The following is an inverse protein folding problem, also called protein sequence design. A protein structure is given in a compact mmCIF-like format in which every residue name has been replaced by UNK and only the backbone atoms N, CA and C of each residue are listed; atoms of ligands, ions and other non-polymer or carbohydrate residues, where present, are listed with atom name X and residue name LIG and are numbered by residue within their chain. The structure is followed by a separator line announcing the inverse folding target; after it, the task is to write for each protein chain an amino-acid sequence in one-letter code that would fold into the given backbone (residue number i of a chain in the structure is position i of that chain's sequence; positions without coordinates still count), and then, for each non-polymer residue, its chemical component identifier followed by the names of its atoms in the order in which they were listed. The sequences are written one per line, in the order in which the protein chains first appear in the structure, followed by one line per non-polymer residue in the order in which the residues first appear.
data_IF_564902237397
#
_entry.id   IF_564902237397
#
_cell.length_a   1.000
_cell.length_b   1.000
_cell.length_c   1.000
_cell.angle_alpha   90.00
_cell.angle_beta   90.00
_cell.angle_gamma   90.00
#
_symmetry.space_group_name_H-M   'P 1'
#
loop_
_entity.id
_entity.type
_entity.pdbx_description
1 polymer ?
#
# COMPACT_ATOMS: atom_id res chain seq x y z
N UNK A 1 -36.71 2.65 -48.32
CA UNK A 1 -35.42 2.79 -47.69
C UNK A 1 -35.13 1.66 -47.31
N UNK A 2 -35.36 0.32 -47.96
CA UNK A 2 -34.27 -1.09 -47.08
C UNK A 2 -33.38 -1.59 -48.18
N UNK A 3 -32.99 -1.37 -49.24
CA UNK A 3 -32.29 -1.57 -50.53
C UNK A 3 -30.61 -1.54 -50.31
N UNK A 4 -30.71 0.16 -49.48
CA UNK A 4 -29.04 0.96 -49.13
C UNK A 4 -28.73 -0.16 -48.08
N UNK A 5 -29.17 -0.45 -46.98
CA UNK A 5 -28.42 -1.26 -46.10
C UNK A 5 -28.19 -2.63 -46.30
N UNK A 6 -28.78 -3.29 -47.26
CA UNK A 6 -28.03 -4.51 -47.70
C UNK A 6 -27.01 -4.91 -48.57
N UNK A 7 -26.68 -3.62 -49.12
CA UNK A 7 -25.34 -3.52 -50.14
C UNK A 7 -24.23 -3.12 -48.96
N UNK A 8 -24.35 -2.31 -47.81
CA UNK A 8 -23.34 -1.89 -46.99
C UNK A 8 -22.69 -2.67 -46.20
N UNK A 9 -23.48 -4.35 -46.00
CA UNK A 9 -23.24 -5.46 -44.59
C UNK A 9 -22.24 -6.03 -45.66
N UNK A 10 -21.91 -6.47 -46.73
CA UNK A 10 -20.56 -7.23 -47.03
C UNK A 10 -19.42 -6.12 -47.30
N UNK A 11 -19.38 -4.83 -47.25
CA UNK A 11 -18.27 -4.15 -47.15
C UNK A 11 -17.68 -4.04 -45.68
N UNK A 12 -18.53 -3.75 -44.49
CA UNK A 12 -18.07 -4.04 -43.11
C UNK A 12 -17.55 -5.13 -42.51
N UNK A 13 -17.87 -6.22 -43.24
CA UNK A 13 -17.38 -7.76 -43.14
C UNK A 13 -16.18 -7.83 -43.69
N UNK A 14 -15.89 -7.57 -44.71
CA UNK A 14 -14.76 -7.18 -45.64
C UNK A 14 -13.55 -6.53 -44.69
N UNK A 15 -13.97 -4.82 -44.55
CA UNK A 15 -13.46 -4.20 -44.04
C UNK A 15 -12.87 -4.54 -42.13
N UNK A 16 -13.46 -5.80 -41.64
CA UNK A 16 -13.50 -6.52 -40.28
C UNK A 16 -12.18 -7.78 -40.52
N UNK A 17 -12.57 -8.62 -41.44
CA UNK A 17 -11.98 -9.74 -41.72
C UNK A 17 -10.73 -9.29 -42.89
N UNK A 18 -10.77 -7.64 -43.52
CA UNK A 18 -9.12 -7.04 -43.62
C UNK A 18 -8.27 -6.88 -42.39
N UNK A 19 -9.36 -6.18 -41.66
CA UNK A 19 -8.54 -5.82 -40.62
C UNK A 19 -8.18 -7.34 -39.45
N UNK A 20 -8.82 -7.87 -39.40
CA UNK A 20 -8.19 -9.45 -38.71
C UNK A 20 -7.15 -9.83 -39.73
N UNK A 21 -6.98 -10.42 -40.72
CA UNK A 21 -6.16 -10.48 -41.60
C UNK A 21 -4.97 -9.61 -41.45
N UNK A 22 -5.13 -8.53 -41.41
CA UNK A 22 -3.65 -7.45 -41.15
C UNK A 22 -2.91 -7.32 -39.97
N UNK A 23 -3.38 -7.80 -38.91
CA UNK A 23 -3.16 -7.79 -37.56
C UNK A 23 -2.08 -9.08 -37.09
N UNK A 24 -1.38 -9.35 -37.47
CA UNK A 24 -0.22 -9.98 -37.26
C UNK A 24 -0.05 -10.38 -35.83
N UNK A 25 0.08 -11.59 -35.77
CA UNK A 25 0.53 -12.01 -34.35
C UNK A 25 1.21 -10.80 -33.79
N UNK A 26 1.46 -10.67 -32.81
CA UNK A 26 2.46 -9.67 -32.16
C UNK A 26 3.46 -10.49 -31.85
N UNK A 27 5.08 -10.50 -32.19
CA UNK A 27 5.84 -10.99 -32.71
C UNK A 27 6.67 -11.19 -31.14
N UNK A 28 7.18 -12.23 -30.74
CA UNK A 28 7.70 -12.87 -29.43
C UNK A 28 9.26 -11.93 -30.01
N UNK A 29 9.09 -11.11 -28.77
CA UNK A 29 10.56 -10.34 -28.67
C UNK A 29 11.49 -11.02 -27.94
N UNK A 30 13.04 -10.42 -28.20
CA UNK A 30 14.10 -10.77 -27.42
C UNK A 30 14.23 -11.13 -25.79
N UNK A 31 13.47 -9.71 -25.40
CA UNK A 31 13.49 -9.65 -23.75
C UNK A 31 11.93 -10.35 -23.28
N UNK A 32 11.47 -11.17 -24.54
CA UNK A 32 10.49 -12.51 -22.97
C UNK A 32 11.16 -13.59 -23.02
N UNK A 33 11.64 -13.84 -23.58
CA UNK A 33 12.65 -14.97 -24.11
C UNK A 33 13.59 -15.05 -23.44
N UNK A 34 14.67 -14.44 -23.31
CA UNK A 34 15.24 -13.80 -22.21
C UNK A 34 15.06 -13.98 -20.80
N UNK A 35 13.78 -12.90 -20.50
CA UNK A 35 13.18 -13.14 -19.32
C UNK A 35 12.92 -14.43 -18.40
N UNK A 36 12.57 -15.40 -19.73
CA UNK A 36 12.21 -16.83 -19.39
C UNK A 36 12.76 -17.60 -19.23
N UNK A 37 14.15 -17.56 -20.03
CA UNK A 37 15.53 -18.34 -19.72
C UNK A 37 16.18 -17.73 -18.21
N UNK A 38 16.08 -16.55 -17.92
CA UNK A 38 16.78 -16.04 -16.77
C UNK A 38 15.45 -16.49 -15.69
N UNK A 39 14.58 -16.14 -15.48
CA UNK A 39 13.72 -16.81 -14.35
C UNK A 39 14.17 -18.61 -14.25
N UNK A 40 14.70 -19.10 -15.18
CA UNK A 40 14.71 -20.59 -14.99
C UNK A 40 16.06 -20.84 -14.42
N UNK A 41 17.29 -19.90 -15.03
CA UNK A 41 18.66 -20.00 -14.49
C UNK A 41 18.41 -19.82 -12.85
N UNK A 42 17.97 -18.45 -12.84
CA UNK A 42 17.76 -18.06 -11.55
C UNK A 42 17.40 -18.67 -10.45
N UNK A 43 16.06 -19.56 -10.84
CA UNK A 43 15.02 -20.54 -9.82
C UNK A 43 15.94 -20.72 -8.97
N UNK A 44 17.09 -21.17 -8.45
CA UNK A 44 17.84 -22.14 -8.09
C UNK A 44 18.80 -20.47 -7.15
N UNK A 45 18.58 -19.95 -7.25
CA UNK A 45 19.96 -18.45 -7.05
C UNK A 45 18.64 -17.46 -6.29
N UNK A 46 19.24 -17.36 -4.95
CA UNK A 46 18.18 -16.33 -4.45
C UNK A 46 18.89 -14.86 -4.69
N UNK A 47 18.19 -14.18 -5.48
CA UNK A 47 18.19 -12.78 -6.22
C UNK A 47 18.00 -11.65 -4.83
N UNK A 48 17.58 -11.90 -3.56
CA UNK A 48 17.61 -11.48 -2.60
C UNK A 48 18.38 -11.78 -1.53
N UNK A 49 20.01 -12.16 -1.91
CA UNK A 49 21.05 -12.38 -1.43
C UNK A 49 21.58 -10.76 -1.24
N UNK A 50 22.38 -10.54 -0.45
CA UNK A 50 22.78 -9.09 -0.27
C UNK A 50 24.02 -9.44 -1.59
N UNK A 51 25.09 -10.17 -1.23
CA UNK A 51 25.95 -10.40 -2.62
C UNK A 51 25.28 -9.86 -4.01
N UNK A 52 24.09 -10.00 -4.34
CA UNK A 52 23.29 -10.11 -5.49
C UNK A 52 22.38 -8.62 -5.97
N UNK A 53 21.97 -8.30 -5.09
CA UNK A 53 21.24 -7.24 -4.91
C UNK A 53 21.61 -5.77 -4.56
N UNK A 54 23.44 -5.59 -4.30
CA UNK A 54 23.78 -4.54 -4.53
C UNK A 54 23.19 -3.48 -2.79
N UNK A 55 23.06 -4.35 -1.75
CA UNK A 55 22.19 -3.71 -0.92
C UNK A 55 23.23 -3.22 0.04
N UNK A 56 22.74 -2.02 0.98
CA UNK A 56 23.84 -1.60 1.85
C UNK A 56 23.82 -2.65 2.98
N UNK A 57 24.59 -2.38 3.87
CA UNK A 57 24.62 -2.89 4.99
C UNK A 57 23.28 -1.91 6.18
N UNK A 58 22.96 -3.12 6.60
CA UNK A 58 21.70 -3.09 7.36
C UNK A 58 22.03 -1.76 9.15
N UNK A 59 21.33 -1.18 9.84
CA UNK A 59 21.54 0.05 10.39
C UNK A 59 22.47 -0.99 11.47
N UNK A 60 23.42 -0.06 12.14
CA UNK A 60 24.21 -1.03 13.66
C UNK A 60 23.52 -1.56 14.71
N UNK A 61 22.37 -0.91 14.72
CA UNK A 61 21.87 -1.42 16.23
C UNK A 61 20.85 -2.70 15.79
N UNK A 62 20.88 -3.58 14.26
CA UNK A 62 20.34 -4.42 13.78
C UNK A 62 21.74 -5.55 14.18
N UNK A 63 22.26 -6.07 15.12
CA UNK A 63 22.87 -6.84 15.59
C UNK A 63 22.06 -8.27 15.37
N UNK A 64 23.27 -9.31 15.12
CA UNK A 64 23.28 -10.56 14.53
C UNK A 64 22.23 -11.26 15.63
N UNK A 65 22.72 -11.23 17.09
CA UNK A 65 21.44 -11.41 18.27
C UNK A 65 20.48 -11.49 17.96
N UNK A 66 19.66 -9.65 17.92
CA UNK A 66 18.40 -9.41 17.73
C UNK A 66 17.53 -9.99 16.31
N UNK A 67 18.35 -10.32 15.58
CA UNK A 67 18.09 -10.84 14.27
C UNK A 67 17.84 -12.50 14.58
N UNK A 68 18.25 -12.94 15.03
CA UNK A 68 18.21 -14.63 15.89
C UNK A 68 17.32 -14.51 16.99
N UNK A 69 16.98 -13.81 17.88
CA UNK A 69 16.02 -13.76 18.70
C UNK A 69 14.63 -13.38 17.96
N UNK A 70 14.32 -12.64 16.86
CA UNK A 70 13.17 -12.02 16.27
C UNK A 70 13.11 -13.37 15.68
N UNK A 71 13.60 -14.37 14.46
CA UNK A 71 13.45 -15.06 13.78
C UNK A 71 12.88 -16.43 14.61
N UNK A 72 13.53 -16.39 15.70
CA UNK A 72 13.06 -17.59 16.58
C UNK A 72 11.85 -17.53 17.09
N UNK A 73 11.47 -16.29 17.65
CA UNK A 73 10.07 -15.92 18.06
C UNK A 73 9.16 -15.68 16.78
N UNK A 74 9.79 -15.39 15.73
CA UNK A 74 8.65 -15.63 14.41
C UNK A 74 8.64 -17.10 13.75
N UNK A 75 9.38 -17.76 14.17
CA UNK A 75 9.07 -19.53 13.69
C UNK A 75 8.67 -20.26 15.09
N UNK A 76 8.02 -19.57 15.85
CA UNK A 76 7.67 -19.86 17.30
C UNK A 76 5.85 -19.93 16.96
N UNK A 77 5.67 -18.35 16.04
CA UNK A 77 4.48 -17.98 16.10
C UNK A 77 3.85 -18.80 14.80
N UNK A 78 4.70 -18.95 13.68
CA UNK A 78 4.69 -19.63 12.41
C UNK A 78 3.82 -21.17 12.98
N UNK A 79 4.41 -21.94 13.45
CA UNK A 79 4.69 -23.08 14.46
C UNK A 79 3.38 -23.26 15.17
N UNK A 80 2.31 -21.84 15.55
CA UNK A 80 0.97 -22.38 16.38
C UNK A 80 -0.16 -22.34 15.10
N UNK A 81 -0.84 -23.13 15.42
CA UNK A 81 -2.19 -22.57 14.62
C UNK A 81 -3.46 -23.67 16.00
N UNK A 82 -4.61 -23.91 15.52
CA UNK A 82 -5.71 -23.97 16.18
C UNK A 82 -5.87 -25.50 16.78
N UNK A 83 -4.77 -26.12 16.82
CA UNK A 83 -4.56 -27.51 17.54
C UNK A 83 -3.41 -27.63 18.90
N UNK A 84 -3.00 -26.55 18.70
CA UNK A 84 -2.04 -25.93 19.40
C UNK A 84 -2.12 -25.18 20.56
N UNK A 85 -3.10 -24.31 20.50
CA UNK A 85 -3.74 -23.31 20.97
C UNK A 85 -4.91 -23.78 21.44
N UNK A 86 -5.27 -23.86 22.35
CA UNK A 86 -6.80 -24.35 23.00
C UNK A 86 -7.34 -23.18 24.47
N UNK A 87 -8.55 -23.16 23.56
CA UNK A 87 -9.34 -21.95 24.59
C UNK A 87 -10.46 -22.36 25.60
N UNK A 88 -10.55 -21.67 26.87
CA UNK A 88 -11.72 -22.26 27.54
C UNK A 88 -12.61 -21.57 26.94
N UNK A 89 -14.03 -22.46 26.68
CA UNK A 89 -14.84 -21.75 26.00
C UNK A 89 -15.61 -20.68 27.05
N UNK A 90 -15.10 -20.41 28.35
CA UNK A 90 -15.62 -18.77 29.11
C UNK A 90 -15.19 -17.92 28.59
N UNK A 91 -13.61 -17.89 28.47
CA UNK A 91 -13.00 -16.78 27.89
C UNK A 91 -13.67 -16.60 26.26
N UNK A 92 -13.24 -17.63 25.34
CA UNK A 92 -13.75 -17.51 24.13
C UNK A 92 -15.38 -16.51 23.81
N UNK A 93 -16.02 -17.30 24.86
CA UNK A 93 -17.56 -16.14 24.97
C UNK A 93 -17.32 -14.79 24.98
N UNK A 94 -16.43 -14.32 26.04
CA UNK A 94 -16.49 -13.30 26.75
C UNK A 94 -15.37 -12.42 25.48
N UNK A 95 -14.68 -13.00 25.28
CA UNK A 95 -13.94 -12.42 23.87
C UNK A 95 -14.55 -12.05 22.55
N UNK A 96 -15.55 -12.83 22.35
CA UNK A 96 -16.49 -12.79 21.10
C UNK A 96 -17.58 -11.46 21.65
N UNK A 97 -18.38 -11.24 22.46
CA UNK A 97 -18.93 -10.32 23.80
C UNK A 97 -17.87 -9.44 23.40
N UNK A 98 -17.07 -9.08 23.89
CA UNK A 98 -16.28 -7.69 24.08
C UNK A 98 -15.83 -7.05 22.32
N UNK A 99 -15.73 -8.46 21.16
CA UNK A 99 -14.75 -8.43 20.12
C UNK A 99 -16.14 -7.48 19.17
N UNK A 100 -17.69 -7.98 19.28
CA UNK A 100 -18.97 -7.53 18.90
C UNK A 100 -18.51 -6.21 19.45
N UNK A 101 -19.13 -5.70 20.42
CA UNK A 101 -19.13 -4.23 21.05
C UNK A 101 -18.24 -3.01 20.19
N UNK A 102 -16.64 -4.04 20.36
CA UNK A 102 -15.67 -3.07 19.68
C UNK A 102 -15.67 -2.93 18.00
N UNK A 103 -16.08 -3.88 17.59
CA UNK A 103 -16.64 -4.18 15.83
C UNK A 103 -17.62 -2.93 15.75
N UNK A 104 -19.12 -2.98 16.81
CA UNK A 104 -19.77 -1.93 16.45
C UNK A 104 -19.50 -0.54 16.70
N UNK A 105 -18.84 -0.19 17.51
CA UNK A 105 -18.15 1.02 17.46
C UNK A 105 -17.21 1.79 16.37
N UNK A 106 -16.40 0.65 16.24
CA UNK A 106 -15.36 0.78 15.08
C UNK A 106 -16.28 1.02 13.48
N UNK A 107 -16.74 0.26 13.15
CA UNK A 107 -17.91 0.15 12.38
C UNK A 107 -18.88 1.65 12.24
N UNK A 108 -19.00 2.25 13.08
CA UNK A 108 -19.66 3.89 13.59
C UNK A 108 -18.80 4.66 13.06
N UNK A 109 -17.79 4.30 13.56
CA UNK A 109 -16.30 5.29 13.04
C UNK A 109 -15.76 5.34 12.02
N UNK A 110 -16.12 4.40 11.12
CA UNK A 110 -15.64 4.05 9.71
C UNK A 110 -16.90 4.86 8.89
N UNK A 111 -17.89 4.42 9.09
CA UNK A 111 -19.44 5.26 8.46
C UNK A 111 -19.23 6.71 8.67
N UNK A 112 -18.88 7.18 9.68
CA UNK A 112 -18.69 8.50 9.96
C UNK A 112 -17.71 9.32 9.04
N UNK A 113 -16.44 8.85 9.01
CA UNK A 113 -15.19 8.75 8.43
C UNK A 113 -15.84 8.92 6.96
N UNK A 114 -16.04 7.80 6.53
CA UNK A 114 -16.60 7.35 4.81
C UNK A 114 -17.51 8.46 4.31
N UNK A 115 -18.33 8.99 5.54
CA UNK A 115 -19.49 10.38 4.93
C UNK A 115 -18.40 11.44 4.75
N UNK A 116 -18.00 11.86 5.72
CA UNK A 116 -16.97 12.80 5.38
C UNK A 116 -15.87 12.94 4.80
N UNK A 117 -15.46 11.90 4.35
CA UNK A 117 -14.53 11.53 2.52
C UNK A 117 -15.32 12.15 1.51
N UNK A 118 -16.69 11.31 1.73
CA UNK A 118 -17.68 11.61 0.70
C UNK A 118 -18.18 13.33 0.25
N UNK A 119 -18.23 13.63 1.37
CA UNK A 119 -18.66 15.28 1.46
C UNK A 119 -17.41 16.01 0.86
N UNK A 120 -16.03 15.68 1.05
CA UNK A 120 -14.70 16.65 0.83
C UNK A 120 -14.74 16.21 -0.66
N UNK A 121 -14.79 15.15 -1.06
CA UNK A 121 -14.87 14.91 -2.46
C UNK A 121 -16.00 15.22 -3.47
N UNK A 122 -16.83 15.51 -2.80
CA UNK A 122 -18.41 16.47 -3.62
C UNK A 122 -17.25 17.98 -3.69
N UNK A 123 -17.12 18.53 -2.43
CA UNK A 123 -16.66 20.03 -2.83
C UNK A 123 -15.80 19.81 -3.23
N UNK A 124 -14.55 18.89 -3.21
CA UNK A 124 -13.35 18.72 -4.38
C UNK A 124 -13.67 18.43 -5.86
N UNK A 125 -14.65 18.23 -6.51
CA UNK A 125 -15.35 18.02 -7.35
C UNK A 125 -15.87 19.71 -7.50
N UNK A 126 -16.69 20.42 -7.19
CA UNK A 126 -17.11 21.94 -7.35
C UNK A 126 -15.81 22.52 -7.61
N UNK A 127 -14.78 22.73 -6.50
CA UNK A 127 -13.64 22.89 -6.49
C UNK A 127 -13.19 22.78 -7.88
N UNK A 128 -13.09 21.84 -8.68
CA UNK A 128 -12.52 21.49 -9.64
C UNK A 128 -12.97 22.05 -10.79
N UNK A 129 -14.53 22.40 -11.08
CA UNK A 129 -15.33 23.07 -11.89
C UNK A 129 -14.57 24.65 -11.86
N UNK A 130 -14.44 25.38 -11.26
CA UNK A 130 -14.32 26.44 -10.79
C UNK A 130 -12.86 26.62 -11.32
N UNK A 131 -11.48 25.44 -11.39
CA UNK A 131 -10.59 25.89 -11.41
C UNK A 131 -10.57 25.70 -13.47
N UNK A 132 -11.67 25.37 -13.46
CA UNK A 132 -11.60 25.30 -14.93
C UNK A 132 -11.78 26.77 -15.70
N UNK A 133 -13.03 27.38 -14.75
CA UNK A 133 -13.45 28.64 -15.29
C UNK A 133 -11.97 29.96 -14.74
N UNK A 134 -10.96 29.30 -14.45
CA UNK A 134 -10.05 30.88 -13.87
C UNK A 134 -9.19 30.89 -14.90
N UNK A 135 -8.57 32.69 -14.88
CA UNK A 135 -8.13 32.66 -16.27
C UNK A 135 -6.52 32.05 -16.52
N UNK A 136 -5.84 31.85 -17.36
CA UNK A 136 -4.92 31.18 -17.80
C UNK A 136 -3.30 31.46 -16.99
N UNK A 137 -3.23 32.55 -16.54
CA UNK A 137 -2.09 32.73 -15.74
C UNK A 137 -1.97 32.19 -14.36
N UNK A 138 -3.22 32.40 -13.97
CA UNK A 138 -3.78 31.42 -12.29
C UNK A 138 -4.06 30.33 -12.49
N UNK A 139 -4.10 29.38 -13.37
CA UNK A 139 -4.23 27.86 -14.18
C UNK A 139 -3.00 27.50 -14.04
N UNK A 140 -1.94 28.12 -14.57
CA UNK A 140 -0.47 27.66 -14.97
C UNK A 140 0.19 27.95 -13.59
N UNK A 141 -0.01 28.80 -12.49
CA UNK A 141 0.79 28.71 -11.46
C UNK A 141 0.00 27.65 -10.51
N UNK A 142 -1.21 27.77 -10.47
CA UNK A 142 -1.37 26.13 -9.36
C UNK A 142 -1.02 24.57 -10.07
N UNK A 143 -1.55 24.68 -11.65
CA UNK A 143 -0.55 23.22 -11.59
C UNK A 143 1.60 23.13 -11.80
N UNK A 144 1.68 24.35 -11.52
CA UNK A 144 3.34 24.44 -11.43
C UNK A 144 3.53 24.24 -9.88
N UNK A 145 2.45 24.37 -8.72
CA UNK A 145 2.51 24.09 -7.28
C UNK A 145 2.22 23.40 -7.00
N UNK A 146 1.41 22.31 -7.34
CA UNK A 146 1.18 21.23 -7.23
C UNK A 146 1.80 20.28 -8.00
N UNK A 147 2.53 20.57 -9.11
CA UNK A 147 3.69 19.64 -9.27
C UNK A 147 4.88 19.71 -8.50
N UNK A 148 5.34 20.85 -7.92
CA UNK A 148 6.35 21.15 -6.63
C UNK A 148 6.17 20.14 -5.65
N UNK A 149 4.84 20.26 -4.78
CA UNK A 149 4.24 19.43 -3.81
C UNK A 149 4.09 18.48 -3.56
N UNK A 150 3.82 18.03 -4.91
CA UNK A 150 3.47 16.41 -4.67
C UNK A 150 4.69 15.24 -4.47
N UNK A 151 5.64 15.74 -4.59
CA UNK A 151 6.98 14.93 -4.60
C UNK A 151 7.44 15.29 -2.73
N UNK A 152 7.13 15.76 -2.41
CA UNK A 152 7.33 16.19 -0.74
C UNK A 152 5.83 17.03 -0.21
N UNK A 153 4.92 15.97 0.46
CA UNK A 153 4.10 16.42 1.90
C UNK A 153 5.44 16.61 2.76
N UNK A 154 5.41 18.23 2.55
CA UNK A 154 6.20 19.04 3.54
C UNK A 154 5.13 19.26 4.60
N UNK A 155 4.89 18.01 5.13
CA UNK A 155 3.51 18.26 6.50
C UNK A 155 5.05 17.91 7.19
N UNK A 156 5.17 19.09 8.38
CA UNK A 156 5.89 19.16 9.04
C UNK A 156 5.71 18.11 10.41
N UNK A 157 7.18 17.07 10.68
CA UNK A 157 6.71 16.13 10.93
C UNK A 157 6.32 16.25 12.70
N UNK A 158 5.97 17.95 13.15
CA UNK A 158 5.85 18.29 14.24
C UNK A 158 3.99 18.27 14.44
N UNK A 159 3.42 18.53 13.05
CA UNK A 159 2.00 18.08 12.47
C UNK A 159 1.77 16.72 12.51
N UNK A 160 2.31 15.43 12.83
CA UNK A 160 1.64 14.27 12.54
C UNK A 160 1.29 13.97 13.99
N UNK A 161 -0.33 13.85 14.15
CA UNK A 161 -0.92 13.20 15.14
C UNK A 161 -0.32 12.49 16.12
N UNK A 162 0.50 11.17 15.75
CA UNK A 162 1.36 10.69 16.80
C UNK A 162 2.37 11.63 17.78
N UNK A 163 3.12 12.62 16.75
CA UNK A 163 4.29 13.38 17.67
C UNK A 163 3.56 14.50 18.46
N UNK A 164 2.21 14.98 18.62
CA UNK A 164 1.53 15.23 18.66
C UNK A 164 0.81 14.80 20.07
N UNK A 165 0.68 13.84 20.27
CA UNK A 165 -0.20 13.25 21.16
C UNK A 165 0.58 12.20 21.85
N UNK A 166 1.97 11.84 21.52
CA UNK A 166 2.77 11.13 22.09
C UNK A 166 2.76 10.87 23.67
N UNK A 167 2.85 11.74 24.32
CA UNK A 167 3.03 11.54 25.81
C UNK A 167 1.27 11.16 26.44
N UNK A 168 0.41 11.57 25.53
CA UNK A 168 -0.75 11.63 26.04
C UNK A 168 -1.32 9.56 25.90
N UNK A 169 -0.48 9.53 24.16
CA UNK A 169 -0.91 8.00 23.83
C UNK A 169 -0.67 7.01 24.80
N UNK A 170 0.83 7.34 25.35
CA UNK A 170 1.39 6.71 25.94
C UNK A 170 0.68 6.32 27.17
N UNK A 171 0.06 7.23 27.90
CA UNK A 171 -0.67 7.50 29.33
C UNK A 171 -2.30 6.65 29.22
N UNK A 172 -2.59 6.65 27.60
CA UNK A 172 -3.95 5.81 27.68
C UNK A 172 -3.50 4.61 27.50
N UNK A 173 -2.13 3.77 26.84
CA UNK A 173 -2.32 2.25 27.01
C UNK A 173 -2.28 1.72 28.57
N UNK A 174 -2.82 0.36 28.27
CA UNK A 174 -3.30 -0.21 29.82
C UNK A 174 -2.00 -1.07 30.63
N UNK A 175 -1.15 -1.38 29.23
CA UNK A 175 0.25 -1.66 29.92
C UNK A 175 1.56 -1.02 29.19
N UNK A 176 3.02 -1.48 29.76
CA UNK A 176 4.16 -1.17 29.16
C UNK A 176 4.38 -2.05 27.63
N UNK A 177 3.89 -3.30 27.87
CA UNK A 177 3.88 -4.03 26.89
C UNK A 177 3.38 -3.40 25.54
N UNK A 178 2.31 -2.66 25.63
CA UNK A 178 1.67 -1.81 24.28
C UNK A 178 2.59 -0.43 23.87
N UNK A 179 2.83 0.14 24.88
CA UNK A 179 3.89 0.73 24.70
C UNK A 179 5.21 1.00 24.26
N UNK A 180 5.97 -0.77 24.37
CA UNK A 180 6.77 -1.23 23.74
C UNK A 180 6.69 -1.28 22.17
N UNK A 181 5.61 -2.35 21.93
CA UNK A 181 5.46 -2.17 20.43
C UNK A 181 5.75 -0.74 19.30
N UNK A 182 4.64 0.06 19.96
CA UNK A 182 4.54 1.79 19.11
C UNK A 182 6.75 1.58 19.14
N UNK A 183 6.97 2.13 20.04
CA UNK A 183 8.86 2.52 20.26
C UNK A 183 9.31 1.59 19.23
N UNK A 184 8.57 0.06 19.57
CA UNK A 184 9.84 -1.11 18.48
C UNK A 184 9.30 -1.10 16.82
N UNK A 185 8.11 -0.30 16.68
CA UNK A 185 8.02 0.26 15.29
C UNK A 185 8.76 1.42 14.76
N UNK A 186 8.79 2.56 15.77
CA UNK A 186 9.33 3.52 15.56
C UNK A 186 10.87 2.97 15.31
N UNK A 187 11.39 2.47 15.86
CA UNK A 187 12.79 1.69 15.70
C UNK A 187 12.89 1.36 14.22
N UNK A 188 12.37 0.42 14.45
CA UNK A 188 11.60 -0.52 12.37
C UNK A 188 11.69 0.92 11.50
N UNK A 189 11.10 2.11 11.48
CA UNK A 189 11.18 2.66 10.89
C UNK A 189 12.52 3.99 10.51
N UNK A 190 12.52 4.15 11.72
CA UNK A 190 14.10 5.03 11.56
C UNK A 190 15.31 3.80 11.07
N UNK A 191 15.43 2.65 11.36
CA UNK A 191 16.23 2.07 10.56
C UNK A 191 16.26 1.83 9.22
N UNK A 192 15.17 0.92 7.96
CA UNK A 192 14.44 1.39 7.54
C UNK A 192 14.60 2.47 6.55
N UNK A 193 14.55 3.62 7.26
CA UNK A 193 14.44 5.08 6.70
C UNK A 193 15.92 5.63 6.47
N UNK A 194 16.70 5.36 7.62
CA UNK A 194 17.91 5.62 7.89
C UNK A 194 18.02 7.40 8.42
N UNK A 195 16.98 7.17 9.06
CA UNK A 195 16.34 8.69 10.06
C UNK A 195 17.53 8.93 11.03
N UNK A 196 18.52 8.14 11.93
CA UNK A 196 19.07 7.76 12.69
C UNK A 196 20.45 7.26 12.71
N UNK A 197 21.39 7.17 13.30
CA UNK A 197 22.72 6.50 13.06
C UNK A 197 23.48 6.61 14.53
N UNK A 198 23.36 7.02 15.34
CA UNK A 198 23.72 6.92 17.24
C UNK A 198 23.29 6.92 18.25
N UNK A 199 21.67 6.68 17.84
CA UNK A 199 21.16 6.85 19.18
C UNK A 199 20.28 5.31 18.93
#
# INVERSE_FOLDING_TARGET
MQSVLKSIRPIFNQTEQIARVRRRRPKVTDATILRRKEIKKLRHFNIYSTDHTGERSYHPWMTSGRIRSLMLSYQDLQNRHRHTIKFDPKDQKELIEKSTEYSQYRYWVFLHHQQGVKQLLEERKQFAKSIESLPYHLKKELDADYKANTKHPNRPELLEDYNLYYEQILRIYPDDFSQSIQVGKRIQNIINEKLGENE
#
